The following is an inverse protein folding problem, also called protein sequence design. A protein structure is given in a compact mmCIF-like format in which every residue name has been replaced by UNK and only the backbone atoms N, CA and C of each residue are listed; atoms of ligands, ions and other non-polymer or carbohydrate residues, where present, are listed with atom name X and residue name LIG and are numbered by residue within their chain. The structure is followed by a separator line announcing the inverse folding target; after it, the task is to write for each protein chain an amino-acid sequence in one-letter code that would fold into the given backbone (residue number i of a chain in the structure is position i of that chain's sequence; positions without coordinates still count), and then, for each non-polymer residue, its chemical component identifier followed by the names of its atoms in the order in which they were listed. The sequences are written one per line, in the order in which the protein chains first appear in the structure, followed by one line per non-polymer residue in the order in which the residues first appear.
data_IF_266993857945
#
_entry.id   IF_266993857945
#
_cell.length_a   1.000
_cell.length_b   1.000
_cell.length_c   1.000
_cell.angle_alpha   90.00
_cell.angle_beta   90.00
_cell.angle_gamma   90.00
#
_symmetry.space_group_name_H-M   'P 1'
#
loop_
_entity.id
_entity.type
_entity.pdbx_description
1 polymer ?
#
# COMPACT_ATOMS: atom_id res chain seq x y z
N UNK A 1 23.14 8.61 -14.33
CA UNK A 1 22.19 7.33 -14.78
C UNK A 1 21.22 8.20 -15.78
N UNK A 2 21.41 7.35 -17.00
CA UNK A 2 20.43 7.22 -17.83
C UNK A 2 18.84 7.95 -17.89
N UNK A 3 18.30 8.92 -18.34
CA UNK A 3 17.09 9.27 -17.64
C UNK A 3 16.20 8.09 -18.85
N UNK A 4 15.10 7.80 -17.77
CA UNK A 4 14.37 7.04 -18.48
C UNK A 4 12.62 7.13 -18.39
N UNK A 5 11.70 6.64 -18.76
CA UNK A 5 10.93 6.29 -18.22
C UNK A 5 9.91 6.33 -17.03
N UNK A 6 9.37 7.38 -16.04
CA UNK A 6 8.42 7.07 -15.01
C UNK A 6 8.02 5.33 -14.97
N UNK A 7 8.30 5.03 -13.58
CA UNK A 7 6.98 3.59 -13.67
C UNK A 7 5.54 4.05 -13.67
N UNK A 8 5.54 5.26 -12.78
CA UNK A 8 3.74 5.23 -12.96
C UNK A 8 3.42 5.24 -14.85
N UNK A 9 1.94 4.48 -14.66
CA UNK A 9 1.72 4.16 -15.34
C UNK A 9 0.99 5.77 -16.01
N UNK A 10 1.59 5.85 -17.62
CA UNK A 10 0.69 7.25 -18.18
C UNK A 10 1.52 8.15 -18.09
N UNK A 11 2.63 8.10 -16.65
CA UNK A 11 3.04 9.55 -16.70
C UNK A 11 4.21 9.68 -17.63
N UNK A 12 4.33 11.37 -18.34
CA UNK A 12 4.89 11.49 -19.25
C UNK A 12 6.47 12.34 -18.92
N UNK A 13 6.70 11.99 -17.53
CA UNK A 13 7.88 12.60 -17.38
C UNK A 13 9.25 11.61 -16.97
N UNK A 14 10.14 12.36 -17.69
CA UNK A 14 11.69 11.28 -16.89
C UNK A 14 12.00 11.45 -16.09
N UNK A 15 12.31 9.93 -15.35
CA UNK A 15 12.88 9.58 -14.06
C UNK A 15 14.44 9.58 -13.87
N UNK A 16 15.08 9.71 -13.15
CA UNK A 16 16.62 9.92 -12.67
C UNK A 16 16.56 8.45 -11.58
N UNK A 17 15.93 8.08 -11.30
CA UNK A 17 15.39 6.76 -10.86
C UNK A 17 14.27 6.10 -11.19
N UNK A 18 13.45 4.88 -10.27
CA UNK A 18 11.86 4.69 -10.84
C UNK A 18 11.07 4.87 -11.27
N UNK A 19 11.06 6.44 -10.32
CA UNK A 19 9.90 7.34 -10.38
C UNK A 19 10.35 9.08 -10.78
N UNK A 20 9.67 10.00 -11.47
CA UNK A 20 10.18 11.02 -11.93
C UNK A 20 9.51 11.82 -10.22
N UNK A 21 10.60 13.17 -10.09
CA UNK A 21 10.51 13.64 -8.48
C UNK A 21 8.74 13.34 -8.12
N UNK A 22 8.19 14.03 -8.95
CA UNK A 22 6.53 14.19 -8.55
C UNK A 22 6.34 12.74 -7.21
N UNK A 23 6.36 11.95 -8.26
CA UNK A 23 5.69 10.45 -7.98
C UNK A 23 6.43 9.59 -6.55
N UNK A 24 8.05 10.14 -6.67
CA UNK A 24 8.80 9.88 -5.51
C UNK A 24 8.90 11.03 -4.51
N UNK A 25 8.09 12.13 -4.71
CA UNK A 25 7.68 12.40 -3.30
C UNK A 25 6.30 12.53 -2.59
N UNK A 26 5.56 11.74 -3.88
CA UNK A 26 4.17 11.19 -3.48
C UNK A 26 4.20 9.89 -2.91
N UNK A 27 4.99 9.20 -2.49
CA UNK A 27 5.07 8.07 -1.80
C UNK A 27 5.87 7.81 -0.77
N UNK A 28 5.04 6.93 0.16
CA UNK A 28 5.53 6.88 1.73
C UNK A 28 6.92 6.97 1.89
N UNK A 29 7.42 7.31 2.45
CA UNK A 29 8.95 7.67 2.77
C UNK A 29 9.74 6.28 3.00
N UNK A 30 8.83 5.42 3.38
CA UNK A 30 9.72 4.09 3.79
C UNK A 30 9.78 3.66 2.39
N UNK A 31 9.17 3.39 1.81
CA UNK A 31 8.32 2.69 0.43
C UNK A 31 9.54 3.98 -0.48
N UNK A 32 9.69 5.10 -0.84
CA UNK A 32 10.59 5.66 -1.08
C UNK A 32 12.15 5.52 -1.36
N UNK A 33 12.47 5.53 0.18
CA UNK A 33 13.52 4.91 0.80
C UNK A 33 14.23 3.48 0.36
N UNK A 34 13.26 2.59 0.62
CA UNK A 34 13.59 0.89 0.23
C UNK A 34 13.45 0.57 -0.87
N UNK A 35 12.80 1.20 -1.98
CA UNK A 35 13.01 1.03 -3.41
C UNK A 35 14.18 1.75 -3.89
N UNK A 36 14.60 2.99 -3.66
CA UNK A 36 16.51 3.96 -3.99
C UNK A 36 17.39 2.28 -3.88
N UNK A 37 17.55 1.99 -2.00
CA UNK A 37 18.13 1.30 -1.44
C UNK A 37 18.32 -0.14 -2.42
N UNK A 38 17.05 -0.38 -2.86
CA UNK A 38 16.98 -1.96 -3.92
C UNK A 38 17.53 -2.25 -4.94
N UNK A 39 17.24 -0.64 -5.82
CA UNK A 39 17.76 0.11 -6.80
C UNK A 39 20.13 0.04 -6.67
N UNK A 40 19.97 0.73 -6.00
CA UNK A 40 21.33 0.81 -5.64
C UNK A 40 22.19 -0.68 -5.16
N UNK A 41 21.19 -1.06 -4.70
CA UNK A 41 21.90 -3.24 -4.32
C UNK A 41 21.72 -3.76 -5.43
N UNK A 42 20.60 -3.44 -6.76
CA UNK A 42 20.77 -4.25 -7.51
C UNK A 42 21.73 -3.61 -9.05
N UNK A 43 22.11 -2.48 -8.49
CA UNK A 43 23.06 -1.87 -9.70
C UNK A 43 24.62 -2.48 -9.26
N UNK A 44 25.13 -2.63 -7.90
CA UNK A 44 26.02 -3.21 -7.55
C UNK A 44 25.78 -5.01 -7.17
N UNK A 45 24.82 -5.37 -7.79
CA UNK A 45 25.19 -6.88 -7.50
C UNK A 45 25.88 -7.18 -9.24
N UNK A 46 26.98 -8.18 -8.82
CA UNK A 46 27.52 -8.85 -9.91
C UNK A 46 27.11 -10.37 -10.66
N UNK A 47 26.70 -11.10 -9.75
CA UNK A 47 25.96 -11.92 -9.72
C UNK A 47 24.51 -11.89 -11.05
N UNK A 48 24.36 -12.36 -11.65
CA UNK A 48 23.52 -12.52 -13.28
C UNK A 48 21.90 -12.94 -12.27
N UNK A 49 22.43 -14.41 -12.08
CA UNK A 49 20.90 -14.92 -11.51
C UNK A 49 20.31 -14.11 -10.28
N UNK A 50 21.11 -13.79 -9.45
CA UNK A 50 21.21 -12.93 -7.93
C UNK A 50 20.12 -11.82 -8.34
N UNK A 51 21.03 -11.18 -9.48
CA UNK A 51 20.56 -9.67 -10.62
C UNK A 51 19.32 -9.79 -10.91
N UNK A 52 18.65 -11.10 -11.59
CA UNK A 52 17.85 -11.51 -12.29
C UNK A 52 16.36 -11.66 -10.98
N UNK A 53 17.04 -12.02 -10.27
CA UNK A 53 15.74 -12.45 -9.06
C UNK A 53 15.67 -11.28 -8.09
N UNK A 54 16.55 -10.02 -8.23
CA UNK A 54 16.25 -8.99 -7.57
C UNK A 54 15.53 -8.01 -8.27
N UNK A 55 15.85 -7.73 -9.85
CA UNK A 55 14.91 -7.23 -11.26
C UNK A 55 13.29 -7.76 -10.70
N UNK A 56 12.73 -8.86 -10.51
CA UNK A 56 11.60 -9.71 -10.55
C UNK A 56 11.28 -9.09 -9.07
N UNK A 57 11.46 -9.13 -7.84
CA UNK A 57 11.78 -8.94 -6.59
C UNK A 57 11.29 -7.02 -6.72
N UNK A 58 12.44 -6.41 -7.47
CA UNK A 58 12.01 -5.00 -7.83
C UNK A 58 10.54 -4.84 -8.69
N UNK A 59 10.40 -5.57 -9.52
CA UNK A 59 9.46 -4.78 -10.60
C UNK A 59 7.56 -5.38 -9.47
N UNK A 60 7.84 -6.04 -8.18
CA UNK A 60 6.53 -6.25 -7.65
C UNK A 60 6.38 -5.04 -6.91
N UNK A 61 7.44 -4.62 -5.77
CA UNK A 61 7.47 -3.68 -4.97
C UNK A 61 6.92 -2.50 -6.06
N UNK A 62 7.49 -1.98 -7.42
CA UNK A 62 7.03 -1.29 -8.22
C UNK A 62 5.77 -0.83 -8.16
N UNK A 63 5.10 -2.54 -8.57
CA UNK A 63 3.47 -2.37 -8.90
C UNK A 63 3.19 -1.93 -7.63
N UNK A 64 3.14 -2.78 -6.27
CA UNK A 64 2.92 -2.03 -4.76
C UNK A 64 2.63 -0.25 -4.78
N UNK A 65 4.17 -0.01 -5.32
CA UNK A 65 3.78 1.84 -5.13
C UNK A 65 3.59 2.32 -6.01
N UNK A 66 3.00 1.94 -7.55
CA UNK A 66 1.75 2.26 -8.32
C UNK A 66 0.38 2.12 -7.83
N UNK A 67 0.45 1.29 -6.76
CA UNK A 67 -0.95 0.94 -6.51
C UNK A 67 -1.44 2.29 -5.30
N UNK A 68 0.12 2.39 -4.12
CA UNK A 68 -0.16 3.23 -3.42
C UNK A 68 -0.54 4.71 -4.35
N UNK A 69 0.14 5.00 -4.57
CA UNK A 69 -0.11 6.07 -5.82
C UNK A 69 -1.32 6.65 -6.12
N UNK A 70 -1.69 5.59 -6.96
CA UNK A 70 -3.07 5.53 -7.41
C UNK A 70 -4.17 5.97 -6.18
N UNK A 71 -4.01 4.69 -5.39
CA UNK A 71 -5.04 5.12 -4.04
C UNK A 71 -5.33 6.74 -3.23
N UNK A 72 -3.79 7.41 -3.42
CA UNK A 72 -3.63 8.63 -3.01
C UNK A 72 -3.83 9.62 -3.60
N UNK A 73 -4.04 9.44 -5.18
CA UNK A 73 -4.96 10.70 -6.17
C UNK A 73 -6.29 10.52 -5.87
N UNK A 74 -7.04 9.50 -5.57
CA UNK A 74 -8.48 9.23 -4.93
C UNK A 74 -8.45 9.64 -4.05
N UNK A 75 -9.36 11.18 -3.68
CA UNK A 75 -10.34 11.37 -2.38
C UNK A 75 -11.42 10.23 -2.55
N UNK A 76 -11.06 9.64 -1.23
CA UNK A 76 -11.96 9.21 -1.24
C UNK A 76 -13.28 9.17 -1.06
N UNK A 77 -14.22 9.70 -2.38
CA UNK A 77 -15.36 10.15 -2.21
C UNK A 77 -16.52 8.58 -2.60
N UNK A 78 -16.20 8.21 -0.78
CA UNK A 78 -17.22 7.18 -0.79
C UNK A 78 -18.54 8.09 -0.45
N UNK A 79 -19.22 8.37 -1.24
CA UNK A 79 -20.79 8.94 -1.23
C UNK A 79 -21.48 7.60 -0.83
N UNK A 80 -21.98 7.40 0.76
CA UNK A 80 -22.58 6.67 0.92
C UNK A 80 -24.16 6.79 0.57
N UNK A 81 -24.58 5.45 0.10
CA UNK A 81 -25.98 5.82 -0.70
C UNK A 81 -26.72 6.44 1.01
N UNK A 82 -27.39 7.15 1.07
CA UNK A 82 -28.22 7.90 2.43
C UNK A 82 -29.51 6.76 1.83
N UNK A 83 -29.46 5.77 2.64
CA UNK A 83 -31.06 5.69 2.82
C UNK A 83 -31.99 5.84 4.40
N UNK A 84 -32.05 7.35 4.83
CA UNK A 84 -32.71 7.53 5.76
C UNK A 84 -34.22 7.03 5.76
N UNK A 85 -35.21 6.58 6.34
CA UNK A 85 -35.42 7.04 7.83
C UNK A 85 -36.18 5.56 8.27
N UNK A 86 -36.17 5.08 9.52
CA UNK A 86 -36.50 5.89 10.58
C UNK A 86 -36.90 5.53 12.00
N UNK A 87 -36.13 6.61 12.73
CA UNK A 87 -36.02 6.52 14.18
C UNK A 87 -37.08 5.90 15.02
N UNK A 88 -36.73 5.09 16.15
CA UNK A 88 -37.47 5.29 17.60
C UNK A 88 -37.04 4.50 18.38
N UNK A 89 -35.73 4.59 19.35
CA UNK A 89 -35.97 4.09 20.92
C UNK A 89 -37.20 4.47 21.78
N UNK A 90 -37.53 2.90 22.93
CA UNK A 90 -37.36 3.11 23.64
C UNK A 90 -37.08 1.64 24.28
N UNK A 91 -36.30 1.35 25.19
CA UNK A 91 -35.88 0.22 26.37
C UNK A 91 -37.43 -0.92 25.93
N UNK A 92 -36.37 -1.70 26.41
CA UNK A 92 -37.18 -2.90 26.62
C UNK A 92 -36.08 -4.34 27.19
N UNK A 93 -36.51 -4.88 28.66
CA UNK A 93 -35.25 -5.73 29.22
C UNK A 93 -35.88 -7.18 28.83
N UNK A 94 -35.07 -8.12 28.81
CA UNK A 94 -35.12 -9.36 28.77
C UNK A 94 -33.78 -9.97 28.62
N UNK A 95 -32.93 -10.22 29.55
CA UNK A 95 -32.77 -11.75 30.22
C UNK A 95 -32.28 -12.50 29.17
N UNK A 96 -30.73 -13.20 29.93
CA UNK A 96 -29.88 -14.11 29.73
C UNK A 96 -28.40 -14.21 29.63
N UNK A 97 -28.45 -14.46 31.18
CA UNK A 97 -27.35 -14.83 31.92
C UNK A 97 -26.80 -16.26 31.51
N UNK A 98 -25.52 -16.45 31.07
CA UNK A 98 -24.72 -17.36 31.05
C UNK A 98 -23.14 -17.34 31.36
N UNK A 99 -23.42 -17.95 32.62
CA UNK A 99 -22.30 -18.03 33.36
C UNK A 99 -21.46 -19.25 33.04
N UNK A 100 -20.43 -19.36 32.38
CA UNK A 100 -19.31 -20.41 31.83
C UNK A 100 -18.28 -20.87 32.64
N UNK A 101 -18.69 -21.06 33.89
CA UNK A 101 -17.59 -21.27 35.02
C UNK A 101 -17.70 -22.90 35.56
N UNK A 102 -16.59 -23.20 34.00
CA UNK A 102 -15.73 -24.68 34.50
C UNK A 102 -14.31 -24.57 33.95
N UNK A 103 -13.54 -24.31 35.20
CA UNK A 103 -12.16 -24.95 35.17
C UNK A 103 -12.10 -25.47 36.58
N UNK A 104 -12.03 -25.99 37.26
CA UNK A 104 -11.37 -27.31 38.58
C UNK A 104 -9.49 -26.91 38.32
N UNK A 105 -9.05 -26.34 38.81
CA UNK A 105 -7.92 -27.33 38.99
C UNK A 105 -7.39 -26.57 40.44
N UNK A 106 -7.63 -27.60 41.84
CA UNK A 106 -6.66 -27.90 42.50
C UNK A 106 -7.57 -28.76 44.00
#
# INVERSE_FOLDING_TARGET
MTPHRCAMPECPDAATGIFCPDHYIALPPKQAQWLVRWQIKMMRCEDADTKQHMREQLHGYVQEAVRTLEKSVVPASQAAPDSASRQTTPLCVAAGASEQQQRSFL
#
